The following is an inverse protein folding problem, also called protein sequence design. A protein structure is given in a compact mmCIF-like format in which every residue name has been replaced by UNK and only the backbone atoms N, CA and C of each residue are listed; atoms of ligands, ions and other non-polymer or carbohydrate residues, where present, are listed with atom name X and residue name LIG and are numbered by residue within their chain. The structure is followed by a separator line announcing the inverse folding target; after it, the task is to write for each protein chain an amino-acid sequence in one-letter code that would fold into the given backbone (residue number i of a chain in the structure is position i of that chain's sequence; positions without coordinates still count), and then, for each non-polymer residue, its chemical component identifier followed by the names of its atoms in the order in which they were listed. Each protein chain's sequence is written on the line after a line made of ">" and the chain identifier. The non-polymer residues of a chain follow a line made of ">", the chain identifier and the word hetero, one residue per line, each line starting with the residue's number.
data_IF_742403513567
#
_entry.id   IF_742403513567
#
_cell.length_a   1.000
_cell.length_b   1.000
_cell.length_c   1.000
_cell.angle_alpha   90.00
_cell.angle_beta   90.00
_cell.angle_gamma   90.00
#
_symmetry.space_group_name_H-M   'P 1'
#
loop_
_entity.id
_entity.type
_entity.pdbx_description
1 polymer ?
#
# COMPACT_ATOMS: atom_id res chain seq x y z
N UNK A 1 9.99 -28.08 -13.36
CA UNK A 1 9.32 -26.98 -13.35
C UNK A 1 7.99 -27.83 -13.47
N UNK A 2 6.92 -26.70 -12.61
CA UNK A 2 5.56 -27.09 -13.08
C UNK A 2 5.06 -27.29 -14.18
N UNK A 3 4.63 -28.15 -14.83
CA UNK A 3 3.79 -27.87 -16.31
C UNK A 3 2.57 -26.67 -16.24
N UNK A 4 2.11 -26.51 -17.41
CA UNK A 4 1.13 -25.54 -17.66
C UNK A 4 0.15 -25.89 -16.72
N UNK A 5 -0.95 -27.20 -16.64
CA UNK A 5 -1.47 -27.57 -15.98
C UNK A 5 -1.53 -27.18 -14.36
N UNK A 6 -0.35 -27.73 -14.02
CA UNK A 6 0.00 -26.95 -11.98
C UNK A 6 -0.42 -25.63 -12.13
N UNK A 7 0.48 -24.72 -13.03
CA UNK A 7 0.13 -23.26 -12.77
C UNK A 7 -0.99 -22.79 -12.99
N UNK A 8 -1.95 -23.30 -14.02
CA UNK A 8 -3.86 -22.97 -14.07
C UNK A 8 -4.50 -23.27 -12.91
N UNK A 9 -4.02 -24.43 -12.10
CA UNK A 9 -5.12 -25.06 -11.46
C UNK A 9 -3.92 -23.90 -10.13
N UNK A 10 -3.21 -23.98 -9.94
CA UNK A 10 -2.30 -23.06 -8.93
C UNK A 10 -3.16 -21.62 -8.83
N UNK A 11 -3.29 -21.01 -10.34
CA UNK A 11 -4.24 -19.50 -10.21
C UNK A 11 -5.24 -19.84 -9.87
N UNK A 12 -6.18 -20.72 -10.03
CA UNK A 12 -7.51 -20.91 -9.73
C UNK A 12 -7.65 -20.93 -8.40
N UNK A 13 -7.36 -21.55 -7.54
CA UNK A 13 -6.67 -21.70 -6.28
C UNK A 13 -6.89 -20.51 -5.98
N UNK A 14 -5.50 -19.70 -5.96
CA UNK A 14 -5.18 -18.27 -5.41
C UNK A 14 -6.49 -17.06 -5.70
N UNK A 15 -7.50 -17.59 -7.07
CA UNK A 15 -8.24 -17.20 -7.08
C UNK A 15 -9.40 -16.87 -6.71
N UNK A 16 -9.61 -18.15 -6.40
CA UNK A 16 -11.11 -18.77 -5.55
C UNK A 16 -10.65 -18.50 -3.66
N UNK A 17 -9.84 -18.42 -3.67
CA UNK A 17 -9.61 -17.94 -2.15
C UNK A 17 -9.46 -16.43 -1.71
N UNK A 18 -9.67 -15.56 -2.51
CA UNK A 18 -9.46 -14.36 -2.95
C UNK A 18 -10.65 -13.86 -2.86
N UNK A 19 -11.56 -14.66 -3.75
CA UNK A 19 -12.79 -14.42 -3.87
C UNK A 19 -13.98 -15.10 -2.55
N UNK A 20 -13.02 -15.95 -1.96
CA UNK A 20 -13.95 -16.12 -0.75
C UNK A 20 -14.09 -15.20 0.22
N UNK A 21 -12.95 -14.88 0.83
CA UNK A 21 -12.12 -13.98 1.46
C UNK A 21 -12.73 -12.45 0.99
N UNK A 22 -12.95 -11.71 0.17
CA UNK A 22 -13.22 -11.12 -0.51
C UNK A 22 -14.88 -10.54 -0.77
N UNK A 23 -15.32 -11.23 -1.03
CA UNK A 23 -16.86 -11.15 -1.42
C UNK A 23 -18.37 -11.31 -0.15
N UNK A 24 -18.67 -10.01 -0.05
CA UNK A 24 -18.95 -10.39 0.98
C UNK A 24 -20.50 -8.97 0.85
N UNK A 25 -20.65 -8.94 -0.22
CA UNK A 25 -21.97 -8.03 -0.66
C UNK A 25 -22.54 -8.94 -2.01
N UNK A 26 -23.49 -9.30 -1.96
CA UNK A 26 -24.08 -10.36 -2.66
C UNK A 26 -25.50 -8.93 -3.65
N UNK A 27 -24.95 -7.69 -3.32
CA UNK A 27 -25.95 -7.26 -4.13
C UNK A 27 -25.31 -6.67 -5.65
N UNK A 28 -24.09 -7.02 -5.22
CA UNK A 28 -22.71 -6.62 -6.29
C UNK A 28 -22.15 -7.96 -7.17
N UNK A 29 -22.01 -7.38 -8.35
CA UNK A 29 -21.12 -8.75 -9.29
C UNK A 29 -19.95 -9.32 -8.62
N UNK A 30 -19.27 -10.60 -8.64
CA UNK A 30 -18.52 -10.77 -7.81
C UNK A 30 -16.69 -10.24 -7.71
N UNK A 31 -16.87 -9.64 -9.02
CA UNK A 31 -15.26 -8.96 -9.26
C UNK A 31 -15.79 -7.51 -8.89
N UNK A 32 -16.58 -6.87 -9.32
CA UNK A 32 -17.02 -5.51 -8.36
C UNK A 32 -16.56 -5.80 -6.59
N UNK A 33 -17.66 -6.72 -5.98
CA UNK A 33 -17.14 -6.70 -4.77
C UNK A 33 -15.77 -7.20 -4.20
N UNK A 34 -15.43 -8.20 -5.05
CA UNK A 34 -13.08 -8.35 -4.90
C UNK A 34 -13.13 -7.05 -5.44
N UNK A 35 -12.90 -6.03 -5.99
CA UNK A 35 -12.28 -5.41 -6.55
C UNK A 35 -12.36 -4.41 -5.54
N UNK A 36 -13.26 -3.61 -5.06
CA UNK A 36 -13.83 -2.63 -3.80
C UNK A 36 -12.92 -3.17 -2.87
N UNK A 37 -12.85 -4.28 -2.45
CA UNK A 37 -12.28 -4.47 -1.01
C UNK A 37 -11.18 -4.93 -1.02
N UNK A 38 -10.46 -5.44 -1.92
CA UNK A 38 -8.97 -5.42 -2.36
C UNK A 38 -8.21 -3.94 -2.14
N UNK A 39 -8.94 -3.31 -3.51
CA UNK A 39 -8.64 -1.35 -3.41
C UNK A 39 -8.49 -1.14 -2.29
N UNK A 40 -9.60 -1.51 -1.65
CA UNK A 40 -9.91 -0.28 -0.36
C UNK A 40 -8.81 -1.07 0.80
N UNK A 41 -8.64 -1.86 0.79
CA UNK A 41 -7.31 -2.44 2.22
C UNK A 41 -5.93 -2.14 0.88
N UNK A 42 -5.84 -2.19 -0.09
CA UNK A 42 -4.28 -1.97 -0.80
C UNK A 42 -4.39 -0.37 -0.79
N UNK A 43 -4.83 0.66 -0.89
CA UNK A 43 -5.21 2.16 -0.95
C UNK A 43 -4.92 2.28 0.73
N UNK A 44 -5.17 1.54 1.69
CA UNK A 44 -5.28 1.83 3.23
C UNK A 44 -3.80 2.49 3.86
N UNK A 45 -3.20 1.05 2.76
CA UNK A 45 -1.42 0.74 3.17
C UNK A 45 -0.16 1.16 2.07
N UNK A 46 -0.93 2.24 1.34
CA UNK A 46 -0.32 2.51 0.20
C UNK A 46 0.83 3.24 0.27
N UNK A 47 0.84 4.63 1.61
CA UNK A 47 1.84 5.39 2.11
C UNK A 47 2.53 4.75 2.90
N UNK A 48 2.19 3.41 3.74
CA UNK A 48 3.07 2.94 4.52
C UNK A 48 3.69 1.87 3.88
N UNK A 49 3.52 1.49 2.75
CA UNK A 49 4.54 0.92 1.74
C UNK A 49 5.55 1.59 1.42
N UNK A 50 5.26 2.95 0.84
CA UNK A 50 5.61 4.11 -0.15
C UNK A 50 7.62 4.03 1.29
N UNK A 51 7.01 4.50 2.36
CA UNK A 51 7.70 5.12 3.29
C UNK A 51 8.75 3.96 4.00
N UNK A 52 8.01 3.05 3.81
CA UNK A 52 9.02 1.20 4.09
C UNK A 52 9.82 0.75 2.94
N UNK A 53 9.24 1.02 1.89
CA UNK A 53 10.61 1.25 0.86
C UNK A 53 11.29 1.96 0.62
N UNK A 54 11.22 3.04 0.91
CA UNK A 54 12.30 4.21 1.18
C UNK A 54 13.00 3.88 2.37
N UNK A 55 12.64 3.79 3.75
CA UNK A 55 13.53 3.38 4.78
C UNK A 55 14.27 2.08 4.64
N UNK A 56 13.97 1.00 4.07
CA UNK A 56 14.40 -0.07 3.34
C UNK A 56 15.74 -0.08 2.19
N UNK A 57 15.43 0.82 1.67
CA UNK A 57 16.62 1.38 0.42
C UNK A 57 16.97 2.18 1.22
N UNK A 58 16.85 3.09 2.29
CA UNK A 58 18.03 3.74 2.69
C UNK A 58 18.80 2.97 3.49
N UNK A 59 18.29 2.07 4.22
CA UNK A 59 18.93 0.84 5.66
C UNK A 59 20.02 0.10 4.71
N UNK A 60 19.51 -0.39 3.43
CA UNK A 60 20.19 -1.30 2.51
C UNK A 60 21.16 -0.39 1.64
N UNK A 61 21.43 0.46 1.44
CA UNK A 61 22.07 1.16 0.59
C UNK A 61 23.19 2.22 1.81
N UNK A 62 22.78 3.05 3.00
CA UNK A 62 23.46 3.84 3.83
C UNK A 62 24.27 2.89 4.79
N UNK A 63 23.45 2.14 5.25
CA UNK A 63 23.35 1.11 6.75
C UNK A 63 22.64 1.50 7.84
N UNK A 64 22.10 0.75 8.64
CA UNK A 64 21.06 1.09 10.06
C UNK A 64 21.75 2.45 10.36
N UNK A 65 23.20 2.58 10.83
CA UNK A 65 23.74 3.29 11.72
C UNK A 65 23.59 4.90 10.82
N UNK A 66 23.63 5.04 9.78
CA UNK A 66 23.31 6.30 9.58
C UNK A 66 21.68 6.95 8.95
N UNK A 67 21.06 5.85 8.47
CA UNK A 67 19.60 6.18 8.64
C UNK A 67 19.29 6.49 10.71
N UNK A 68 19.96 5.53 11.42
CA UNK A 68 19.83 6.05 13.23
C UNK A 68 20.22 7.68 13.13
N UNK A 69 20.77 7.97 13.00
CA UNK A 69 21.33 9.03 12.94
C UNK A 69 20.50 10.37 12.27
N UNK A 70 19.79 10.11 10.61
CA UNK A 70 19.25 10.56 9.98
C UNK A 70 18.02 11.14 10.86
N UNK A 71 17.57 9.66 11.45
CA UNK A 71 16.12 9.67 12.18
C UNK A 71 16.12 10.51 13.86
N UNK A 72 17.35 10.36 14.04
CA UNK A 72 17.73 11.04 15.26
C UNK A 72 16.88 12.91 15.50
N UNK A 73 17.48 13.18 15.12
CA UNK A 73 17.22 14.52 15.10
C UNK A 73 15.47 14.80 14.82
N UNK A 74 14.71 13.92 14.28
CA UNK A 74 13.19 14.04 13.73
C UNK A 74 12.41 13.33 15.20
N UNK A 75 11.84 14.37 15.79
CA UNK A 75 11.30 14.51 17.43
C UNK A 75 9.84 14.20 17.34
N UNK A 76 9.39 14.51 16.04
CA UNK A 76 8.12 14.59 16.07
C UNK A 76 7.32 13.40 15.89
N UNK A 77 7.71 12.42 16.09
CA UNK A 77 7.59 10.85 15.93
C UNK A 77 8.47 9.93 16.43
N UNK A 78 7.59 8.95 17.05
CA UNK A 78 8.72 7.79 17.74
C UNK A 78 8.84 6.80 16.72
N UNK A 79 8.09 6.25 15.56
CA UNK A 79 7.72 5.47 14.69
C UNK A 79 8.84 5.77 13.78
N UNK A 80 10.08 4.83 13.26
CA UNK A 80 11.22 5.19 12.25
C UNK A 80 10.33 5.84 10.54
N UNK A 81 9.33 4.89 10.50
CA UNK A 81 8.43 5.14 8.97
C UNK A 81 7.60 6.63 9.37
N UNK A 82 7.47 6.84 10.22
CA UNK A 82 7.11 8.52 10.67
C UNK A 82 8.18 9.30 10.23
N UNK A 83 9.15 9.18 10.63
CA UNK A 83 10.15 9.84 10.70
C UNK A 83 10.20 10.53 9.10
N UNK A 84 10.54 9.33 8.74
CA UNK A 84 10.57 9.34 7.19
C UNK A 84 9.59 10.33 7.00
N UNK A 85 8.40 9.79 6.65
CA UNK A 85 7.67 10.59 6.10
C UNK A 85 7.63 12.41 6.79
N UNK A 86 7.86 12.44 8.03
CA UNK A 86 8.18 13.71 8.50
C UNK A 86 9.53 14.38 7.72
N UNK A 87 10.82 14.07 7.88
CA UNK A 87 12.22 13.97 6.99
C UNK A 87 11.90 14.39 5.10
N UNK A 88 10.23 13.73 4.68
CA UNK A 88 10.30 14.30 3.12
C UNK A 88 9.36 15.59 3.19
N UNK A 89 8.62 15.21 4.36
CA UNK A 89 7.37 16.32 4.20
C UNK A 89 7.60 17.65 4.77
N UNK A 90 7.75 17.41 6.18
CA UNK A 90 7.56 18.67 7.15
C UNK A 90 9.08 19.76 6.49
N UNK A 91 8.44 21.29 6.59
CA UNK A 91 9.20 22.32 5.73
C UNK A 91 10.63 22.52 6.85
N UNK A 92 10.21 22.29 8.01
CA UNK A 92 11.34 22.69 8.94
C UNK A 92 12.75 21.96 8.33
N UNK A 93 12.63 20.92 8.24
CA UNK A 93 13.33 19.60 7.54
C UNK A 93 14.36 20.14 6.09
N UNK A 94 13.65 21.34 5.80
CA UNK A 94 14.37 21.44 4.45
C UNK A 94 15.75 21.48 3.98
N UNK A 95 16.28 22.71 4.99
CA UNK A 95 17.88 22.32 4.71
C UNK A 95 18.63 21.34 5.14
N UNK A 96 18.40 20.58 6.50
CA UNK A 96 18.43 19.34 6.54
C UNK A 96 18.44 17.91 5.73
N UNK A 97 17.49 18.22 4.87
CA UNK A 97 16.89 17.30 3.34
C UNK A 97 17.90 17.76 2.53
N UNK A 98 18.10 18.82 2.32
CA UNK A 98 19.14 19.35 1.15
C UNK A 98 21.02 19.34 1.01
N UNK A 99 20.86 19.20 2.80
CA UNK A 99 22.51 18.86 2.95
C UNK A 99 22.40 17.12 2.98
N UNK A 100 21.25 16.80 2.97
CA UNK A 100 21.59 15.03 2.78
C UNK A 100 21.61 14.20 1.38
N UNK A 101 20.90 15.39 0.54
CA UNK A 101 21.01 14.76 -0.36
C UNK A 101 22.65 15.26 -1.46
N UNK A 102 22.80 15.98 -1.08
CA UNK A 102 24.27 16.81 -1.30
C UNK A 102 25.23 15.71 -0.77
N UNK A 103 25.35 15.06 0.42
CA UNK A 103 26.44 14.48 1.23
C UNK A 103 26.07 13.09 1.16
N UNK A 104 24.54 12.81 1.72
CA UNK A 104 24.88 11.35 1.94
C UNK A 104 23.99 10.64 0.37
N UNK A 105 23.16 11.00 -0.21
CA UNK A 105 22.31 10.55 -1.37
C UNK A 105 23.01 10.78 -2.53
N UNK A 106 24.07 11.21 -2.69
CA UNK A 106 24.80 12.26 -3.88
C UNK A 106 25.07 10.88 -4.85
N UNK A 107 25.18 9.61 -4.10
CA UNK A 107 25.57 8.83 -4.95
C UNK A 107 24.36 7.44 -5.59
N UNK A 108 23.08 7.68 -4.75
CA UNK A 108 22.07 7.11 -4.68
C UNK A 108 20.83 7.82 -5.20
N UNK A 109 21.02 7.77 -6.57
CA UNK A 109 20.34 8.54 -7.61
C UNK A 109 18.53 8.41 -7.30
N UNK A 110 18.76 7.19 -7.53
CA UNK A 110 16.82 6.62 -7.10
C UNK A 110 16.27 7.16 -5.74
N UNK A 111 17.03 7.08 -4.84
CA UNK A 111 16.31 6.89 -3.51
C UNK A 111 16.29 8.55 -3.21
N UNK A 112 17.11 9.43 -3.87
CA UNK A 112 16.51 10.56 -4.39
C UNK A 112 15.59 11.16 -4.74
N UNK A 113 15.59 10.48 -6.12
CA UNK A 113 14.48 11.14 -6.87
C UNK A 113 13.21 10.38 -6.10
N UNK A 114 13.20 9.05 -5.44
CA UNK A 114 11.67 8.79 -4.99
C UNK A 114 11.24 9.52 -3.58
N UNK A 115 12.15 10.59 -3.09
CA UNK A 115 12.09 11.15 -2.07
C UNK A 115 11.70 12.35 -2.43
N UNK A 116 12.41 12.92 -3.33
CA UNK A 116 11.91 14.16 -4.20
C UNK A 116 11.30 14.56 -4.57
N UNK A 117 10.07 13.22 -5.13
CA UNK A 117 8.66 13.16 -6.19
C UNK A 117 7.66 13.25 -4.86
N UNK A 118 8.14 12.57 -4.16
CA UNK A 118 7.41 12.66 -3.00
C UNK A 118 6.74 14.37 -1.90
N UNK A 119 8.59 14.72 -1.94
CA UNK A 119 8.24 15.89 -1.30
C UNK A 119 7.67 16.85 -2.30
N UNK A 120 7.75 16.87 -3.44
CA UNK A 120 6.97 17.84 -4.60
C UNK A 120 5.05 18.02 -4.17
N UNK A 121 4.77 16.74 -3.58
CA UNK A 121 3.36 16.87 -3.07
C UNK A 121 3.36 17.71 -1.80
N UNK A 122 4.07 18.21 -1.01
CA UNK A 122 4.09 18.75 0.11
C UNK A 122 3.07 19.83 0.34
N UNK A 123 3.38 20.97 -0.61
CA UNK A 123 2.30 21.52 -0.66
C UNK A 123 0.87 21.89 -1.24
N UNK A 124 0.26 20.37 -1.27
CA UNK A 124 -0.88 20.23 -1.58
C UNK A 124 -1.42 18.84 -1.10
N UNK A 125 -2.10 18.75 -0.18
CA UNK A 125 -2.54 17.53 0.60
C UNK A 125 -3.24 16.59 -0.85
N UNK A 126 -3.78 17.45 -1.07
CA UNK A 126 -4.79 16.76 -2.32
C UNK A 126 -4.41 15.70 -3.35
N UNK A 127 -2.65 16.29 -3.75
CA UNK A 127 -1.62 15.53 -4.71
C UNK A 127 -1.31 14.20 -3.89
N UNK A 128 -1.78 13.98 -2.91
CA UNK A 128 -1.33 12.88 -2.13
C UNK A 128 -2.43 11.82 -2.18
N UNK A 129 -3.56 12.80 -2.30
CA UNK A 129 -4.60 11.87 -2.14
C UNK A 129 -4.75 11.42 -3.57
N UNK A 130 -4.25 11.59 -4.48
CA UNK A 130 -4.75 11.68 -6.22
C UNK A 130 -3.35 10.52 -6.37
N UNK A 131 -2.10 10.86 -5.79
CA UNK A 131 -1.34 9.53 -5.88
C UNK A 131 -1.87 8.00 -5.32
N UNK A 132 -2.55 7.85 -3.97
CA UNK A 132 -3.40 6.64 -3.89
C UNK A 132 -4.06 6.59 -5.21
N UNK A 133 -4.92 7.55 -5.68
CA UNK A 133 -5.63 7.10 -6.45
C UNK A 133 -5.69 6.33 -7.63
N UNK A 134 -4.61 7.20 -8.72
CA UNK A 134 -3.68 6.88 -9.67
C UNK A 134 -3.39 4.99 -9.21
N UNK A 135 -3.01 4.51 -7.86
CA UNK A 135 -2.82 3.61 -7.45
C UNK A 135 -3.17 2.44 -7.77
N UNK A 136 -4.88 3.04 -7.40
CA UNK A 136 -6.10 2.35 -7.23
C UNK A 136 -6.27 2.08 -8.37
N UNK A 137 -6.71 2.66 -9.19
CA UNK A 137 -7.04 2.86 -10.92
C UNK A 137 -6.37 1.56 -11.36
N UNK A 138 -4.76 1.63 -11.45
CA UNK A 138 -4.09 0.57 -11.75
C UNK A 138 -4.28 -1.12 -11.08
N UNK A 139 -4.36 -1.12 -9.71
CA UNK A 139 -4.98 -2.35 -9.54
C UNK A 139 -6.10 -2.73 -9.69
N UNK A 140 -7.39 -1.93 -9.85
CA UNK A 140 -8.46 -2.41 -10.67
C UNK A 140 -8.88 -2.82 -11.60
N UNK A 141 -7.72 -2.11 -12.54
CA UNK A 141 -7.34 -3.14 -14.46
C UNK A 141 -6.43 -4.37 -14.01
N UNK A 142 -5.66 -4.55 -12.78
CA UNK A 142 -5.06 -5.17 -13.16
C UNK A 142 -5.85 -6.81 -12.32
N UNK A 143 -6.61 -6.30 -11.26
CA UNK A 143 -7.67 -7.75 -11.12
C UNK A 143 -8.66 -7.63 -12.04
N UNK A 144 -9.20 -6.87 -12.69
CA UNK A 144 -9.81 -7.52 -14.00
C UNK A 144 -9.52 -8.41 -14.82
N UNK A 145 -8.01 -7.70 -15.17
CA UNK A 145 -7.25 -8.61 -16.04
C UNK A 145 -7.35 -10.26 -15.71
N UNK A 146 -6.94 -10.10 -14.59
CA UNK A 146 -6.41 -11.38 -13.58
C UNK A 146 -8.26 -11.88 -13.85
N UNK A 147 -9.34 -11.56 -13.53
CA UNK A 147 -10.95 -12.29 -13.61
C UNK A 147 -10.68 -12.65 -14.89
N UNK A 148 -10.22 -11.93 -16.02
CA UNK A 148 -10.67 -12.30 -17.66
C UNK A 148 -9.49 -13.20 -17.92
N UNK A 149 -8.65 -13.73 -17.04
CA UNK A 149 -7.54 -14.65 -17.21
C UNK A 149 -8.08 -15.50 -16.64
N UNK A 150 -8.67 -15.40 -15.81
CA UNK A 150 -9.99 -17.09 -14.75
C UNK A 150 -10.33 -17.60 -15.40
N UNK A 151 -11.53 -16.37 -16.12
CA UNK A 151 -12.49 -17.00 -17.17
C UNK A 151 -12.08 -17.94 -18.41
N UNK A 152 -11.01 -17.22 -18.84
CA UNK A 152 -10.52 -17.90 -20.21
C UNK A 152 -9.83 -19.14 -19.54
N UNK A 153 -9.29 -19.51 -18.45
CA UNK A 153 -8.70 -20.89 -18.44
C UNK A 153 -10.40 -21.48 -18.08
N UNK A 154 -11.12 -21.40 -17.13
CA UNK A 154 -12.26 -21.71 -17.03
C UNK A 154 -12.85 -22.11 -18.62
N UNK A 155 -13.43 -21.62 -18.86
CA UNK A 155 -14.21 -21.88 -19.68
C UNK A 155 -13.73 -22.29 -21.35
N UNK A 156 -12.66 -21.61 -21.53
CA UNK A 156 -11.89 -22.21 -23.09
C UNK A 156 -10.76 -23.00 -22.45
N UNK A 157 -10.44 -23.36 -21.11
CA UNK A 157 -9.33 -24.15 -21.10
C UNK A 157 -7.88 -23.47 -21.82
N UNK A 158 -8.23 -22.08 -21.86
CA UNK A 158 -6.97 -21.33 -22.23
C UNK A 158 -5.90 -21.20 -21.58
N UNK A 159 -4.76 -21.13 -21.69
CA UNK A 159 -3.41 -21.25 -20.68
C UNK A 159 -2.59 -19.56 -21.25
N UNK A 160 -2.04 -18.83 -20.33
CA UNK A 160 -1.54 -18.10 -21.03
C UNK A 160 -0.02 -17.85 -20.41
N UNK A 161 0.70 -17.23 -21.25
CA UNK A 161 1.96 -17.68 -21.57
C UNK A 161 2.98 -16.99 -20.13
N UNK A 162 2.20 -16.04 -19.51
CA UNK A 162 2.64 -14.85 -18.23
C UNK A 162 1.84 -15.58 -17.03
N UNK A 163 1.48 -16.75 -17.15
CA UNK A 163 0.62 -17.46 -16.08
C UNK A 163 1.47 -17.06 -14.54
N UNK A 164 2.82 -17.95 -14.54
CA UNK A 164 3.54 -17.89 -13.15
C UNK A 164 3.23 -16.51 -12.41
N UNK A 165 3.80 -15.47 -13.51
CA UNK A 165 3.92 -14.19 -12.94
C UNK A 165 2.76 -13.42 -12.75
N UNK A 166 1.71 -13.78 -13.34
CA UNK A 166 0.27 -13.46 -13.29
C UNK A 166 -0.29 -14.11 -11.42
N UNK A 167 -0.10 -15.04 -11.79
CA UNK A 167 -0.30 -15.72 -10.14
C UNK A 167 0.23 -15.23 -9.19
N UNK A 168 1.62 -15.27 -9.25
CA UNK A 168 2.75 -14.67 -8.31
C UNK A 168 1.91 -13.07 -7.78
N UNK A 169 1.82 -12.04 -8.75
CA UNK A 169 0.92 -10.68 -8.57
C UNK A 169 -0.29 -11.26 -8.15
N UNK A 170 -1.38 -12.31 -8.11
CA UNK A 170 -2.17 -12.58 -7.61
C UNK A 170 -2.63 -13.54 -6.03
N UNK A 171 -1.09 -13.92 -6.12
CA UNK A 171 -0.73 -14.02 -4.44
C UNK A 171 -0.34 -13.26 -3.58
N UNK A 172 0.34 -11.93 -3.97
CA UNK A 172 0.61 -11.05 -3.09
C UNK A 172 -0.95 -9.94 -3.17
N UNK A 173 -1.42 -10.32 -3.46
CA UNK A 173 -2.99 -9.88 -3.10
C UNK A 173 -4.05 -11.06 -2.39
N UNK A 174 -3.87 -12.07 -2.04
CA UNK A 174 -4.12 -12.68 -1.54
C UNK A 174 -3.31 -12.86 0.22
N UNK A 175 -2.52 -12.52 -0.08
CA UNK A 175 -1.18 -12.24 1.39
C UNK A 175 -1.86 -10.97 1.56
N UNK A 176 -1.65 -10.09 1.22
CA UNK A 176 -2.07 -8.79 1.85
C UNK A 176 -3.86 -8.87 2.37
N UNK A 177 -4.95 -9.17 2.01
CA UNK A 177 -6.36 -9.44 2.32
C UNK A 177 -6.10 -10.31 3.61
N UNK A 178 -5.51 -11.46 3.21
CA UNK A 178 -5.22 -12.52 4.54
C UNK A 178 -5.05 -11.89 5.59
N UNK A 179 -3.92 -11.16 5.53
CA UNK A 179 -2.90 -10.26 6.51
C UNK A 179 -3.99 -9.02 7.33
N UNK A 180 -4.70 -8.33 6.17
CA UNK A 180 -4.83 -7.60 6.62
C UNK A 180 -6.80 -8.23 7.83
N UNK A 181 -7.26 -9.30 7.03
CA UNK A 181 -8.47 -9.75 8.23
C UNK A 181 -7.74 -10.60 9.14
N UNK A 182 -6.39 -10.90 8.87
CA UNK A 182 -5.94 -11.76 10.47
C UNK A 182 -5.28 -10.27 11.46
N UNK A 183 -4.69 -9.37 10.95
CA UNK A 183 -4.49 -8.63 11.91
C UNK A 183 -5.82 -7.85 12.45
N UNK A 184 -6.90 -7.46 11.66
CA UNK A 184 -7.81 -6.16 12.55
C UNK A 184 -8.86 -7.44 13.13
N UNK A 185 -9.03 -8.64 12.76
CA UNK A 185 -9.77 -9.57 13.77
C UNK A 185 -9.43 -10.04 15.09
N UNK A 186 -7.74 -10.06 15.12
CA UNK A 186 -6.81 -10.69 15.93
C UNK A 186 -6.78 -8.98 17.16
N UNK A 187 -6.85 -7.99 16.70
CA UNK A 187 -6.66 -6.67 17.67
C UNK A 187 -8.05 -6.35 18.03
N UNK A 188 -9.36 -5.70 17.56
CA UNK A 188 -9.96 -5.18 17.38
C UNK A 188 -11.60 -6.20 18.23
N UNK A 189 -11.51 -6.46 18.94
CA UNK A 189 -12.59 -7.25 19.61
C UNK A 189 -14.45 -6.96 19.15
N UNK A 190 -14.36 -5.74 18.65
CA UNK A 190 -15.62 -5.13 17.85
C UNK A 190 -15.51 -5.78 16.86
N UNK A 191 -14.64 -6.02 16.18
CA UNK A 191 -14.58 -6.77 14.57
C UNK A 191 -14.80 -8.24 14.88
N UNK A 192 -15.90 -8.55 14.52
CA UNK A 192 -16.80 -9.89 14.50
C UNK A 192 -16.71 -10.40 13.25
N UNK A 193 -16.90 -10.02 12.13
CA UNK A 193 -16.95 -10.76 10.98
C UNK A 193 -15.88 -9.91 9.33
N UNK A 194 -15.75 -10.95 9.17
CA UNK A 194 -14.77 -10.12 7.34
C UNK A 194 -15.61 -8.71 6.93
N UNK A 195 -16.95 -8.93 6.94
CA UNK A 195 -17.61 -7.58 6.61
C UNK A 195 -17.35 -6.09 7.57
N UNK A 196 -17.08 -6.73 8.36
CA UNK A 196 -17.30 -5.67 10.05
C UNK A 196 -14.98 -5.45 9.24
N UNK A 197 -14.40 -5.45 9.16
CA UNK A 197 -13.36 -5.46 8.97
C UNK A 197 -13.13 -4.65 7.05
N UNK A 198 -14.08 -4.62 6.59
CA UNK A 198 -14.17 -4.08 5.57
C UNK A 198 -14.51 -2.90 5.43
N UNK A 199 -15.52 -2.72 5.94
CA UNK A 199 -16.51 -1.66 6.67
C UNK A 199 -15.59 -0.16 7.29
N UNK A 200 -15.06 -0.96 8.11
CA UNK A 200 -13.78 -0.22 9.00
C UNK A 200 -12.93 0.24 8.25
N UNK A 201 -12.55 -0.47 7.60
CA UNK A 201 -11.28 0.16 6.11
C UNK A 201 -12.22 1.12 5.45
N UNK A 202 -12.82 1.08 4.90
CA UNK A 202 -13.62 2.04 4.10
C UNK A 202 -13.95 3.47 4.57
N UNK A 203 -14.56 3.09 5.72
CA UNK A 203 -14.53 4.31 6.76
C UNK A 203 -13.24 4.90 6.82
N UNK A 204 -12.31 4.43 7.67
CA UNK A 204 -10.60 4.84 7.64
C UNK A 204 -10.57 5.60 6.27
N UNK A 205 -10.40 5.02 5.13
CA UNK A 205 -10.34 5.24 3.96
C UNK A 205 -10.97 7.08 3.51
N UNK A 206 -12.48 6.56 4.02
CA UNK A 206 -12.97 8.21 3.97
C UNK A 206 -12.81 9.27 4.94
N UNK A 207 -12.14 9.23 6.12
CA UNK A 207 -11.64 9.53 7.12
C UNK A 207 -10.38 10.49 6.35
N UNK A 208 -9.23 9.92 5.98
CA UNK A 208 -8.23 9.59 5.41
C UNK A 208 -8.20 10.81 4.07
N UNK A 209 -9.35 10.33 3.37
CA UNK A 209 -9.58 11.04 1.73
C UNK A 209 -10.14 12.72 2.66
N UNK A 210 -11.16 12.58 3.15
CA UNK A 210 -11.75 14.22 3.82
C UNK A 210 -10.36 14.71 4.67
N UNK A 211 -10.11 14.37 5.46
CA UNK A 211 -8.49 15.14 5.14
C UNK A 211 -7.91 15.35 4.46
N UNK A 212 -7.33 14.88 3.71
CA UNK A 212 -5.95 15.36 2.64
C UNK A 212 -6.83 16.23 1.39
N UNK A 213 -8.15 16.21 1.12
CA UNK A 213 -8.88 17.04 0.25
C UNK A 213 -9.34 18.24 0.69
N UNK A 214 -8.40 18.57 2.48
CA UNK A 214 -8.54 20.25 2.88
C UNK A 214 -7.47 20.61 2.32
N UNK A 215 -7.49 21.92 1.72
CA UNK A 215 -6.72 22.48 1.52
C UNK A 215 -5.26 23.14 2.68
N UNK A 216 -4.17 23.02 1.95
CA UNK A 216 -2.92 23.30 2.84
C UNK A 216 -1.78 22.40 2.54
N UNK A 217 -1.18 22.63 3.20
CA UNK A 217 0.40 21.80 2.84
C UNK A 217 0.60 20.09 4.17
N UNK A 218 1.13 19.44 3.70
CA UNK A 218 0.98 18.25 4.47
C UNK A 218 1.96 19.00 6.12
N UNK A 219 0.91 18.47 7.14
CA UNK A 219 1.46 18.70 8.50
C UNK A 219 1.73 17.02 9.48
N UNK A 220 2.27 17.93 10.75
CA UNK A 220 2.10 16.43 11.56
C UNK A 220 1.21 15.50 11.88
N UNK A 221 -0.21 16.60 11.39
CA UNK A 221 -1.94 15.64 11.60
C UNK A 221 -1.85 15.10 10.66
N UNK A 222 -1.30 15.30 9.53
CA UNK A 222 -1.61 15.16 8.20
C UNK A 222 -0.82 13.44 8.00
N UNK A 223 0.36 13.38 8.85
CA UNK A 223 1.45 12.15 8.60
C UNK A 223 1.25 11.53 9.26
N UNK A 224 0.50 11.67 10.51
CA UNK A 224 0.11 10.60 11.76
C UNK A 224 -1.03 9.90 11.02
N UNK A 225 -2.26 10.60 10.33
CA UNK A 225 -3.56 10.17 9.51
C UNK A 225 -3.28 9.16 8.11
N UNK A 226 -1.78 9.51 7.33
CA UNK A 226 -1.61 8.77 6.55
C UNK A 226 -1.19 7.73 6.91
N UNK A 227 -0.34 7.37 8.17
CA UNK A 227 0.00 6.01 8.72
C UNK A 227 -0.54 5.39 9.90
N UNK A 228 -1.81 5.71 10.14
CA UNK A 228 -3.03 5.93 11.41
C UNK A 228 -2.47 4.26 11.65
N UNK A 229 -2.73 3.10 10.40
CA UNK A 229 -3.10 1.98 10.54
C UNK A 229 -1.28 1.45 11.32
N UNK A 230 -0.61 1.83 10.68
CA UNK A 230 0.70 1.61 11.58
C UNK A 230 0.95 1.92 13.16
N UNK A 231 -0.11 2.98 13.88
CA UNK A 231 -0.54 3.22 14.76
C UNK A 231 -1.30 2.37 16.13
N UNK A 232 -2.01 1.28 15.70
CA UNK A 232 -2.97 0.39 15.94
C UNK A 232 -1.87 -1.01 16.55
N UNK A 233 -0.39 -0.83 16.21
CA UNK A 233 0.39 -1.95 17.10
C UNK A 233 0.58 -2.11 18.34
N UNK A 234 0.35 -1.29 18.76
CA UNK A 234 0.39 -1.15 20.66
C UNK A 234 -0.64 -1.45 21.06
#
# INVERSE_FOLDING_TARGET
>A
ALNQQDLNDAFLNLWSALEVASVTDSSKSKIESVTDNIVSILQNDYFECIFSNILDDLKNNLGNRKVSLLLKDITEFDKEICKIAGFIFLEKYEKYREDYFANELKYYPNIRYKIYNLYEQRENREKLWHLSEKYCQRIEWHLYRLYRLRNAIVHAGESHKRIQMLGEHLHIYVDRVILELMVKLAKDKCLGTIQDVFTDTYLLLNKKKKNLKEPGNVDEQSIMLLLENFFIEE
#
